data_IF_978162899938
#
_entry.id   IF_978162899938
#
_cell.length_a   1.000
_cell.length_b   1.000
_cell.length_c   1.000
_cell.angle_alpha   90.00
_cell.angle_beta   90.00
_cell.angle_gamma   90.00
#
_symmetry.space_group_name_H-M   'P 1'
#
loop_
_entity.id
_entity.type
_entity.pdbx_description
1 polymer ?
#
# COMPACT_ATOMS: atom_id res chain seq x y z
N UNK A 1 3.01 -6.71 -4.76
CA UNK A 1 2.12 -6.31 -5.53
C UNK A 1 2.66 -5.38 -6.61
N UNK A 2 2.26 -5.23 -7.83
CA UNK A 2 2.48 -3.75 -8.55
C UNK A 2 2.30 -2.57 -7.94
N UNK A 3 2.45 -1.45 -8.21
CA UNK A 3 1.97 -0.18 -7.78
C UNK A 3 0.55 -0.34 -8.53
N UNK A 4 0.48 -0.22 -9.59
CA UNK A 4 -1.31 -0.70 -10.31
C UNK A 4 -2.31 -1.40 -9.23
N UNK A 5 -1.55 -2.76 -9.01
CA UNK A 5 -2.21 -3.55 -7.81
C UNK A 5 -2.83 -2.92 -6.20
N UNK A 6 -2.01 -2.36 -5.38
CA UNK A 6 -1.82 -1.72 -4.53
C UNK A 6 -3.17 -0.23 -4.56
N UNK A 7 -3.12 0.36 -6.03
CA UNK A 7 -3.93 1.27 -6.13
C UNK A 7 -5.93 0.95 -6.34
N UNK A 8 -5.58 -0.41 -7.27
CA UNK A 8 -6.28 -1.18 -7.39
C UNK A 8 -7.41 -1.61 -6.11
N UNK A 9 -6.03 -1.98 -5.30
CA UNK A 9 -6.95 -2.49 -3.64
C UNK A 9 -7.55 -1.00 -2.89
N UNK A 10 -6.88 -0.39 -3.00
CA UNK A 10 -7.24 0.84 -2.46
C UNK A 10 -8.49 1.24 -2.40
N UNK A 11 -8.56 1.86 -4.34
CA UNK A 11 -9.53 2.60 -4.72
C UNK A 11 -10.89 0.98 -4.32
N UNK A 12 -10.52 -0.24 -4.47
CA UNK A 12 -11.80 -1.21 -4.15
C UNK A 12 -12.64 -1.41 -2.82
N UNK A 13 -11.52 -0.93 -1.99
CA UNK A 13 -12.01 -0.43 -0.30
C UNK A 13 -12.14 0.46 -0.20
N UNK A 14 -12.15 1.81 -0.43
CA UNK A 14 -12.78 2.99 -0.74
C UNK A 14 -14.23 2.72 -1.20
N UNK A 15 -14.37 2.07 -2.63
CA UNK A 15 -15.68 1.66 -3.05
C UNK A 15 -16.64 1.38 -2.30
N UNK A 16 -16.48 0.43 -1.66
CA UNK A 16 -17.46 -0.54 -0.21
C UNK A 16 -17.25 0.76 0.79
N UNK A 17 -16.38 1.37 1.09
CA UNK A 17 -16.72 2.35 2.46
C UNK A 17 -17.93 3.29 1.52
N UNK A 18 -17.77 3.69 0.40
CA UNK A 18 -18.80 4.82 -0.01
C UNK A 18 -20.30 3.87 -0.26
N UNK A 19 -20.01 2.59 -0.84
CA UNK A 19 -21.48 1.83 -1.10
C UNK A 19 -22.03 2.04 0.50
N UNK A 20 -21.21 1.41 1.54
CA UNK A 20 -21.97 1.27 2.47
C UNK A 20 -22.58 2.78 3.56
N UNK A 21 -21.85 3.71 3.52
CA UNK A 21 -22.10 4.66 3.74
C UNK A 21 -23.46 5.08 2.93
N UNK A 22 -23.60 5.20 1.47
CA UNK A 22 -24.50 5.51 0.61
C UNK A 22 -25.84 4.95 0.96
N UNK A 23 -25.80 3.63 1.09
CA UNK A 23 -27.30 2.64 1.75
C UNK A 23 -27.37 2.71 3.01
N UNK A 24 -26.41 3.46 4.00
CA UNK A 24 -26.53 3.81 5.33
C UNK A 24 -27.64 5.06 5.04
N UNK A 25 -27.19 6.23 4.75
CA UNK A 25 -27.92 7.46 4.40
C UNK A 25 -29.09 7.40 3.57
N UNK A 26 -29.27 6.41 2.27
CA UNK A 26 -30.73 6.50 1.81
C UNK A 26 -31.89 5.72 3.14
N UNK A 27 -31.26 4.79 3.70
CA UNK A 27 -32.10 4.31 4.29
C UNK A 27 -32.39 4.77 5.79
N UNK A 28 -31.97 6.12 5.91
CA UNK A 28 -32.16 7.36 7.04
C UNK A 28 -32.99 8.35 6.54
N UNK A 29 -33.47 8.54 5.09
CA UNK A 29 -34.09 9.70 4.45
C UNK A 29 -35.58 8.75 4.62
N UNK A 30 -36.16 9.83 5.31
CA UNK A 30 -37.62 9.58 5.88
C UNK A 30 -38.40 9.68 4.55
N UNK A 31 -39.38 8.46 3.96
CA UNK A 31 -39.92 8.79 3.13
C UNK A 31 -41.47 9.21 3.22
N UNK A 32 -41.80 9.48 4.34
CA UNK A 32 -43.26 10.29 4.54
C UNK A 32 -42.70 11.27 4.81
N UNK A 33 -41.84 11.61 4.75
CA UNK A 33 -42.02 13.68 4.43
C UNK A 33 -41.89 14.21 2.72
N UNK A 34 -43.30 14.28 2.48
CA UNK A 34 -43.21 14.84 1.22
C UNK A 34 -43.22 16.40 1.16
N UNK A 35 -42.53 16.56 -0.10
CA UNK A 35 -42.16 17.97 -0.07
C UNK A 35 -40.38 18.36 -0.20
N UNK A 36 -39.83 19.69 -0.65
CA UNK A 36 -38.62 20.23 -0.34
C UNK A 36 -38.94 21.62 0.43
N UNK A 37 -37.34 21.68 1.49
CA UNK A 37 -37.45 22.77 2.13
C UNK A 37 -36.49 23.78 1.01
N UNK A 38 -37.23 25.30 1.23
CA UNK A 38 -37.22 26.43 -0.14
C UNK A 38 -37.06 27.66 1.17
N UNK A 39 -35.91 28.36 1.05
CA UNK A 39 -34.98 29.52 1.80
C UNK A 39 -35.33 30.61 0.93
N UNK A 40 -35.79 31.46 1.63
CA UNK A 40 -36.08 33.38 1.01
C UNK A 40 -35.28 34.22 2.15
N UNK A 41 -34.20 34.39 1.52
CA UNK A 41 -33.33 35.44 2.39
C UNK A 41 -34.38 36.86 1.88
N UNK A 42 -35.00 37.82 3.20
CA UNK A 42 -35.61 38.99 3.02
C UNK A 42 -34.80 40.16 2.99
N UNK A 43 -33.63 40.06 3.83
CA UNK A 43 -32.38 40.20 4.31
C UNK A 43 -31.44 40.00 4.86
N UNK A 44 -29.91 40.37 5.27
CA UNK A 44 -29.03 39.45 5.88
C UNK A 44 -29.67 39.09 7.22
N UNK A 45 -30.56 39.23 8.10
CA UNK A 45 -31.44 39.10 8.95
C UNK A 45 -32.35 38.63 9.16
N UNK A 46 -33.36 38.27 7.90
CA UNK A 46 -34.42 38.16 7.95
C UNK A 46 -34.75 36.79 6.77
N UNK A 47 -34.69 35.71 7.53
CA UNK A 47 -34.98 34.26 6.43
C UNK A 47 -36.19 33.51 6.92
N UNK A 48 -36.91 33.56 5.34
CA UNK A 48 -38.22 32.34 5.61
C UNK A 48 -38.21 31.67 5.05
N UNK A 49 -38.52 30.58 5.81
CA UNK A 49 -38.44 28.82 5.09
C UNK A 49 -39.92 28.80 5.08
N UNK A 50 -39.95 27.79 3.21
CA UNK A 50 -41.09 27.13 2.83
C UNK A 50 -41.20 25.79 2.70
N UNK A 51 -42.24 25.14 2.35
CA UNK A 51 -42.44 23.91 1.86
C UNK A 51 -42.90 23.93 0.76
N UNK A 52 -41.92 23.30 -0.37
CA UNK A 52 -42.42 22.92 -1.59
C UNK A 52 -42.86 21.54 -1.85
N UNK A 53 -44.15 21.04 -1.91
CA UNK A 53 -45.03 20.34 -2.91
C UNK A 53 -44.89 20.26 -4.21
N UNK A 54 -44.23 19.50 -5.04
CA UNK A 54 -44.50 19.35 -6.49
C UNK A 54 -46.09 19.08 -7.34
N UNK A 55 -46.74 20.32 -7.73
CA UNK A 55 -48.03 20.24 -8.19
C UNK A 55 -49.29 20.76 -7.13
N UNK A 56 -48.55 21.40 -5.82
CA UNK A 56 -49.31 22.06 -4.84
C UNK A 56 -48.74 23.56 -4.95
N UNK A 57 -49.57 24.63 -5.16
CA UNK A 57 -49.57 26.30 -4.64
C UNK A 57 -50.18 26.47 -3.77
N UNK A 58 -50.49 27.17 -3.05
CA UNK A 58 -49.32 28.15 -2.80
C UNK A 58 -48.47 27.36 -2.16
N UNK A 59 -47.21 27.80 -1.98
CA UNK A 59 -46.38 27.46 -0.94
C UNK A 59 -45.99 27.42 0.36
N UNK A 60 -46.17 26.26 1.14
CA UNK A 60 -46.17 26.80 2.85
C UNK A 60 -45.77 27.35 3.66
N UNK A 61 -45.60 28.30 4.08
CA UNK A 61 -45.44 28.84 5.28
C UNK A 61 -44.84 28.41 6.01
N UNK A 62 -43.41 27.93 6.93
CA UNK A 62 -43.12 27.42 7.78
C UNK A 62 -42.92 28.14 9.07
N UNK A 63 -43.61 28.99 9.59
CA UNK A 63 -43.38 29.73 11.42
C UNK A 63 -43.17 28.96 12.13
N UNK A 64 -42.81 29.18 13.30
CA UNK A 64 -42.18 28.96 14.43
C UNK A 64 -42.57 27.90 15.04
N UNK A 65 -44.16 27.53 15.04
CA UNK A 65 -44.82 26.36 15.29
C UNK A 65 -44.55 25.65 14.57
N UNK A 66 -44.09 25.40 13.44
CA UNK A 66 -43.49 24.15 12.56
C UNK A 66 -42.08 23.69 12.42
N UNK A 67 -41.58 24.16 13.97
CA UNK A 67 -39.81 24.03 13.99
C UNK A 67 -39.44 22.31 13.76
N UNK A 68 -40.27 21.54 14.17
CA UNK A 68 -39.96 19.88 13.86
C UNK A 68 -40.33 20.05 12.39
N UNK A 69 -41.66 20.01 11.71
CA UNK A 69 -41.34 19.87 10.12
C UNK A 69 -39.85 20.54 9.84
N UNK A 70 -39.72 21.74 9.84
CA UNK A 70 -38.51 22.91 9.13
C UNK A 70 -36.98 21.60 9.27
N UNK A 71 -37.08 21.06 10.76
CA UNK A 71 -35.76 20.64 10.72
C UNK A 71 -35.79 19.27 10.26
N UNK A 72 -36.52 18.32 10.15
CA UNK A 72 -37.03 17.26 9.05
C UNK A 72 -36.92 17.26 7.64
N UNK A 73 -37.32 18.19 7.07
CA UNK A 73 -37.04 19.14 5.66
C UNK A 73 -35.25 19.31 5.27
N UNK A 74 -34.96 19.87 6.63
CA UNK A 74 -33.76 20.42 6.63
C UNK A 74 -32.66 19.02 6.52
N UNK A 75 -32.90 18.55 7.47
CA UNK A 75 -32.41 16.81 7.09
C UNK A 75 -32.16 16.19 6.36
N UNK A 76 -33.37 16.07 5.71
CA UNK A 76 -33.91 15.44 3.70
C UNK A 76 -33.05 16.16 3.26
N UNK A 77 -33.08 17.17 3.52
CA UNK A 77 -32.34 18.26 2.03
C UNK A 77 -31.08 17.84 2.10
N UNK A 78 -30.22 17.70 3.86
CA UNK A 78 -28.81 17.33 3.51
C UNK A 78 -28.65 15.71 3.68
N UNK A 79 -29.45 15.10 3.45
CA UNK A 79 -29.53 13.64 3.18
C UNK A 79 -29.29 13.02 1.82
N UNK A 80 -30.21 13.72 1.01
CA UNK A 80 -30.40 13.86 -0.08
C UNK A 80 -28.95 14.66 -1.17
N UNK A 81 -28.74 15.34 -0.28
CA UNK A 81 -27.06 16.47 -0.76
C UNK A 81 -26.02 15.09 -0.73
N UNK A 82 -26.24 14.55 0.54
CA UNK A 82 -24.97 13.78 1.16
C UNK A 82 -24.70 12.24 0.04
N UNK A 83 -26.23 11.80 -0.14
CA UNK A 83 -26.42 10.99 -0.96
C UNK A 83 -25.56 10.91 -2.83
N UNK A 84 -26.63 12.26 -2.98
CA UNK A 84 -25.83 12.55 -4.29
C UNK A 84 -24.47 13.13 -4.54
N UNK A 85 -23.78 13.67 -3.33
CA UNK A 85 -22.39 13.18 -3.59
C UNK A 85 -21.29 12.39 -3.60
N UNK A 86 -22.02 10.94 -2.94
CA UNK A 86 -21.39 10.12 -2.14
C UNK A 86 -21.14 9.36 -4.17
N UNK A 87 -23.03 9.43 -4.49
CA UNK A 87 -23.34 8.94 -6.05
C UNK A 87 -21.84 9.17 -7.12
N UNK A 88 -21.87 10.49 -6.70
CA UNK A 88 -21.12 11.39 -7.87
C UNK A 88 -19.73 10.40 -7.84
N UNK A 89 -18.78 9.97 -6.26
CA UNK A 89 -17.74 9.90 -6.04
C UNK A 89 -17.85 8.20 -6.60
N UNK A 90 -18.40 7.47 -6.09
CA UNK A 90 -18.82 6.53 -6.33
C UNK A 90 -18.60 5.88 -8.28
N UNK A 91 -19.06 7.06 -8.71
CA UNK A 91 -19.22 6.75 -10.05
C UNK A 91 -17.91 6.76 -10.61
N UNK A 92 -17.18 8.09 -9.98
CA UNK A 92 -15.72 8.37 -10.24
C UNK A 92 -14.64 7.61 -10.60
N UNK A 93 -14.80 6.70 -8.79
CA UNK A 93 -13.80 5.46 -8.38
C UNK A 93 -14.20 4.54 -9.39
N UNK A 94 -15.56 3.83 -9.92
CA UNK A 94 -15.84 2.52 -10.69
C UNK A 94 -15.36 2.85 -12.27
N UNK A 95 -15.41 4.40 -13.01
CA UNK A 95 -15.00 5.01 -13.98
C UNK A 95 -13.34 4.20 -13.95
N UNK A 96 -12.78 4.94 -12.75
CA UNK A 96 -10.98 4.50 -12.85
C UNK A 96 -10.98 3.54 -12.28
N UNK A 97 -11.63 2.64 -11.96
CA UNK A 97 -10.59 1.27 -11.63
C UNK A 97 -11.13 0.60 -13.30
N UNK A 98 -11.50 0.64 -14.24
CA UNK A 98 -11.81 -0.29 -15.50
C UNK A 98 -10.63 0.23 -16.08
N UNK A 99 -10.05 1.34 -16.57
CA UNK A 99 -8.85 1.45 -17.09
C UNK A 99 -7.65 0.73 -16.49
N UNK A 100 -7.55 0.60 -14.93
CA UNK A 100 -6.79 0.53 -14.52
C UNK A 100 -6.48 -1.17 -14.07
N UNK A 101 -7.85 -1.47 -14.46
CA UNK A 101 -7.56 -3.30 -14.65
C UNK A 101 -8.01 -3.77 -15.74
N UNK A 102 -7.98 -2.84 -16.73
CA UNK A 102 -6.94 -3.38 -18.26
C UNK A 102 -5.73 -3.15 -17.94
N UNK A 103 -4.52 -2.32 -17.17
CA UNK A 103 -3.42 -2.29 -17.23
C UNK A 103 -2.89 -3.30 -16.46
N UNK A 104 -3.50 -4.07 -15.46
CA UNK A 104 -3.05 -5.37 -14.80
C UNK A 104 -2.66 -5.82 -15.68
N UNK A 105 -3.91 -6.60 -16.21
CA UNK A 105 -3.91 -7.61 -17.40
C UNK A 105 -2.79 -7.52 -18.29
N UNK A 106 -2.34 -6.18 -18.92
CA UNK A 106 -1.38 -6.00 -20.03
C UNK A 106 0.03 -6.52 -19.62
N UNK A 107 1.18 -7.25 -19.78
CA UNK A 107 2.06 -8.03 -19.64
C UNK A 107 3.13 -6.73 -19.34
N UNK A 108 4.05 -6.63 -18.36
CA UNK A 108 4.99 -5.60 -18.08
C UNK A 108 5.55 -4.92 -19.20
N UNK A 109 5.74 -4.27 -19.30
CA UNK A 109 6.76 -3.56 -19.92
C UNK A 109 8.33 -4.40 -20.30
N UNK A 110 8.81 -4.43 -19.14
CA UNK A 110 10.20 -5.71 -19.29
C UNK A 110 9.60 -6.70 -19.87
N UNK A 111 8.40 -7.19 -20.37
CA UNK A 111 8.63 -8.67 -21.57
C UNK A 111 8.15 -8.18 -22.61
N UNK A 112 8.34 -7.05 -23.16
CA UNK A 112 8.19 -6.50 -24.53
C UNK A 112 9.40 -6.41 -25.17
N UNK A 113 10.89 -6.83 -24.78
CA UNK A 113 11.54 -7.56 -25.05
C UNK A 113 11.72 -8.71 -25.09
N UNK A 114 11.39 -9.80 -24.45
CA UNK A 114 11.40 -11.04 -24.28
C UNK A 114 10.27 -11.64 -25.18
N UNK A 115 9.37 -10.94 -25.71
CA UNK A 115 8.49 -11.78 -26.33
C UNK A 115 8.92 -11.22 -28.08
N UNK A 116 9.58 -10.47 -28.21
CA UNK A 116 10.36 -10.08 -29.67
C UNK A 116 10.79 -11.06 -30.28
N UNK A 117 10.28 -11.65 -31.24
CA UNK A 117 10.68 -12.75 -32.26
C UNK A 117 12.33 -12.62 -32.59
N UNK A 118 13.21 -13.72 -32.14
CA UNK A 118 14.74 -13.84 -32.37
C UNK A 118 15.47 -13.05 -33.21
N UNK A 119 15.13 -13.44 -34.84
CA UNK A 119 15.54 -12.70 -35.76
C UNK A 119 15.47 -10.81 -35.52
N UNK A 120 14.40 -10.21 -35.03
CA UNK A 120 14.49 -8.97 -34.70
C UNK A 120 15.04 -8.01 -33.40
N UNK A 121 15.43 -9.61 -32.62
CA UNK A 121 16.20 -8.79 -31.26
C UNK A 121 17.58 -9.00 -31.44
N UNK A 122 18.30 -9.39 -32.36
CA UNK A 122 19.59 -8.58 -33.10
C UNK A 122 19.68 -7.58 -33.01
N UNK A 123 18.79 -6.84 -33.90
CA UNK A 123 18.41 -5.24 -34.64
C UNK A 123 18.08 -4.26 -33.91
N UNK A 124 17.48 -4.89 -32.46
CA UNK A 124 16.94 -4.16 -31.52
C UNK A 124 18.14 -3.96 -30.16
N UNK A 125 17.80 -2.63 -29.65
CA UNK A 125 18.50 -1.78 -28.61
C UNK A 125 17.48 -1.73 -27.54
N UNK A 126 17.37 -2.95 -26.77
CA UNK A 126 16.76 -2.30 -25.76
C UNK A 126 16.90 -0.90 -24.43
N UNK A 127 15.67 -0.58 -24.79
CA UNK A 127 15.21 0.82 -23.98
C UNK A 127 15.46 0.62 -22.32
N UNK A 128 14.97 -0.48 -22.02
CA UNK A 128 15.09 -1.00 -20.13
C UNK A 128 16.03 -1.85 -20.41
N UNK A 129 16.77 -2.02 -19.45
CA UNK A 129 17.39 -2.97 -19.13
C UNK A 129 16.90 -4.41 -18.67
N UNK A 130 17.15 -5.39 -19.64
CA UNK A 130 16.55 -6.90 -18.84
C UNK A 130 16.19 -7.12 -17.59
N UNK A 131 15.34 -8.04 -16.85
CA UNK A 131 15.43 -8.06 -15.43
C UNK A 131 16.75 -8.86 -14.69
N UNK A 132 17.12 -9.59 -15.06
CA UNK A 132 18.34 -11.20 -15.25
C UNK A 132 19.47 -9.49 -15.80
N UNK A 133 19.83 -8.36 -16.28
CA UNK A 133 20.98 -7.55 -16.64
C UNK A 133 20.84 -6.50 -15.67
N UNK A 134 19.90 -6.31 -15.23
CA UNK A 134 19.43 -5.15 -14.38
C UNK A 134 19.93 -5.91 -13.10
N UNK A 135 19.68 -7.39 -12.54
CA UNK A 135 19.56 -7.64 -11.49
C UNK A 135 21.23 -8.08 -11.35
N UNK A 136 22.48 -8.11 -12.28
CA UNK A 136 23.26 -8.93 -12.61
C UNK A 136 24.20 -7.14 -12.44
N UNK A 137 23.43 -6.11 -12.91
CA UNK A 137 24.28 -5.00 -12.51
C UNK A 137 23.76 -4.11 -11.19
N UNK A 138 22.74 -4.86 -10.75
CA UNK A 138 22.66 -4.56 -9.17
C UNK A 138 23.30 -5.32 -7.89
N UNK A 139 23.61 -6.40 -8.20
CA UNK A 139 24.46 -7.03 -7.81
C UNK A 139 25.53 -7.23 -7.60
N UNK A 140 26.01 -6.87 -8.78
CA UNK A 140 27.50 -6.26 -8.99
C UNK A 140 28.35 -4.79 -8.32
N UNK A 141 26.89 -4.03 -7.85
CA UNK A 141 27.55 -2.95 -7.75
C UNK A 141 28.36 -3.50 -5.94
N UNK A 142 29.34 -2.68 -5.68
CA UNK A 142 30.14 -3.01 -4.52
C UNK A 142 29.66 -1.69 -3.39
N UNK A 143 28.92 -2.40 -2.63
CA UNK A 143 28.43 -1.83 -1.34
C UNK A 143 29.61 -1.51 -0.42
N UNK A 144 29.47 -0.79 0.34
CA UNK A 144 30.12 -0.71 1.70
C UNK A 144 29.00 -1.59 2.62
N UNK A 145 30.02 -2.20 3.39
CA UNK A 145 29.64 -3.36 4.42
C UNK A 145 30.14 -2.84 5.79
N UNK A 146 29.65 -3.61 6.86
CA UNK A 146 29.49 -3.59 8.11
C UNK A 146 31.02 -4.59 8.48
N UNK A 147 31.48 -3.72 8.86
CA UNK A 147 33.07 -4.16 9.34
C UNK A 147 33.43 -4.79 10.34
N UNK A 148 32.14 -5.02 11.37
CA UNK A 148 32.48 -5.61 12.84
C UNK A 148 32.85 -6.98 12.40
N UNK A 149 33.54 -7.55 13.63
CA UNK A 149 34.19 -8.96 13.82
C UNK A 149 33.07 -9.88 13.63
N UNK A 150 32.95 -11.24 13.15
CA UNK A 150 31.97 -12.23 13.38
C UNK A 150 32.33 -13.06 14.27
N UNK A 151 32.10 -13.59 15.00
CA UNK A 151 32.36 -14.29 16.52
C UNK A 151 32.33 -15.58 16.12
N UNK A 152 31.21 -16.06 15.13
CA UNK A 152 30.89 -17.56 14.82
C UNK A 152 30.52 -17.68 13.60
N UNK A 153 30.88 -17.18 12.14
CA UNK A 153 30.69 -17.27 11.14
C UNK A 153 30.09 -18.27 10.30
N UNK A 154 29.21 -18.28 10.16
CA UNK A 154 28.17 -19.41 8.93
C UNK A 154 28.58 -19.30 7.51
N UNK A 155 28.84 -20.16 6.94
CA UNK A 155 28.71 -20.26 5.59
C UNK A 155 28.11 -20.16 4.93
N UNK A 156 27.25 -19.79 3.77
CA UNK A 156 26.46 -19.76 3.24
C UNK A 156 27.06 -20.67 1.35
N UNK A 157 25.34 -20.71 0.92
CA UNK A 157 25.62 -21.31 -0.45
C UNK A 157 26.37 -20.91 -1.01
N UNK A 158 26.02 -19.26 -1.47
CA UNK A 158 26.91 -18.58 -2.26
C UNK A 158 28.26 -18.34 -1.99
N UNK A 159 28.59 -18.44 -0.69
CA UNK A 159 30.42 -18.83 -0.23
C UNK A 159 30.38 -17.83 0.70
N UNK A 160 29.82 -16.66 0.62
CA UNK A 160 30.28 -15.95 2.14
C UNK A 160 29.87 -16.36 3.47
N UNK A 161 30.18 -15.66 4.21
CA UNK A 161 30.07 -15.49 5.35
C UNK A 161 29.07 -14.64 6.11
N UNK A 162 28.06 -14.75 7.20
CA UNK A 162 27.16 -14.40 7.73
C UNK A 162 28.09 -14.38 9.16
N UNK A 163 26.34 -13.64 9.94
CA UNK A 163 26.78 -14.18 11.47
C UNK A 163 25.96 -14.94 12.61
N UNK A 164 24.91 -15.55 11.63
CA UNK A 164 23.90 -16.45 12.22
C UNK A 164 23.75 -17.59 11.06
N UNK A 165 23.12 -18.85 11.77
CA UNK A 165 22.76 -19.98 10.77
C UNK A 165 21.35 -19.63 10.58
N UNK A 166 20.77 -18.47 11.10
CA UNK A 166 19.65 -18.01 10.74
C UNK A 166 19.46 -17.40 9.26
N UNK A 167 20.42 -16.59 9.39
CA UNK A 167 21.07 -15.85 8.24
C UNK A 167 21.70 -16.41 7.20
N UNK A 168 22.28 -17.68 7.21
CA UNK A 168 22.82 -18.11 5.89
C UNK A 168 21.55 -18.80 5.78
N UNK A 169 20.80 -19.59 6.60
CA UNK A 169 19.29 -20.04 5.82
C UNK A 169 18.44 -19.13 4.71
N UNK A 170 18.25 -17.92 5.50
CA UNK A 170 18.00 -16.47 4.43
C UNK A 170 18.62 -16.63 3.33
N UNK A 171 19.55 -15.95 3.40
CA UNK A 171 21.12 -16.10 2.21
C UNK A 171 20.88 -17.47 1.44
N UNK A 172 20.61 -18.98 2.02
CA UNK A 172 20.66 -19.69 1.00
C UNK A 172 19.24 -19.80 0.26
N UNK A 173 18.28 -19.47 0.87
CA UNK A 173 16.64 -19.57 0.24
C UNK A 173 16.82 -18.23 -0.82
N UNK A 174 17.35 -17.08 -0.47
CA UNK A 174 17.05 -15.99 -1.74
C UNK A 174 18.41 -16.71 -2.82
N UNK A 175 19.41 -17.19 -2.15
CA UNK A 175 20.58 -17.47 -3.42
C UNK A 175 19.70 -18.41 -4.31
N UNK A 176 19.02 -19.74 -3.71
CA UNK A 176 18.36 -20.78 -5.03
C UNK A 176 17.41 -20.42 -5.58
N UNK A 177 16.73 -19.52 -5.24
CA UNK A 177 15.06 -18.73 -5.74
C UNK A 177 16.23 -17.67 -7.01
N UNK A 178 17.00 -17.32 -7.15
CA UNK A 178 17.81 -16.83 -7.70
C UNK A 178 17.57 -14.80 -7.49
N UNK A 179 17.45 -14.74 -6.19
CA UNK A 179 16.89 -13.48 -5.72
C UNK A 179 18.09 -12.62 -5.38
N UNK A 180 18.18 -11.54 -6.15
CA UNK A 180 19.62 -10.86 -5.86
C UNK A 180 19.55 -9.87 -4.29
N UNK A 181 20.72 -10.19 -3.66
CA UNK A 181 20.83 -9.26 -2.14
C UNK A 181 22.11 -9.18 -2.17
N UNK A 182 22.50 -8.05 -1.19
CA UNK A 182 23.38 -7.50 -0.37
C UNK A 182 23.47 -8.12 1.26
N UNK A 183 24.71 -8.20 1.79
CA UNK A 183 24.72 -9.11 2.97
C UNK A 183 25.32 -7.73 3.82
N UNK A 184 24.35 -7.18 4.74
CA UNK A 184 25.14 -6.08 5.78
C UNK A 184 25.49 -4.88 5.18
N UNK A 185 24.91 -4.64 3.84
CA UNK A 185 25.33 -3.57 3.40
C UNK A 185 25.30 -2.17 4.04
N UNK A 186 25.86 -0.92 4.03
CA UNK A 186 25.94 0.40 4.60
C UNK A 186 24.99 0.88 3.36
N UNK A 187 23.91 0.99 3.49
CA UNK A 187 22.90 2.02 2.92
C UNK A 187 23.14 3.41 3.32
N UNK A 188 23.84 4.56 2.75
CA UNK A 188 23.86 6.02 2.87
C UNK A 188 22.50 6.42 2.41
N UNK A 189 22.10 7.38 2.83
CA UNK A 189 20.65 8.34 2.14
C UNK A 189 21.11 9.41 2.60
N UNK A 190 20.57 10.16 1.62
CA UNK A 190 20.57 11.77 1.35
C UNK A 190 20.05 12.36 2.59
N UNK A 191 21.01 12.84 3.28
CA UNK A 191 20.44 13.51 4.41
C UNK A 191 19.96 12.57 5.48
N UNK A 192 20.22 11.69 5.81
CA UNK A 192 19.87 10.45 6.58
C UNK A 192 20.91 10.32 7.57
N UNK A 193 20.86 9.17 8.42
CA UNK A 193 21.52 8.34 9.14
C UNK A 193 21.88 7.01 8.22
N UNK A 194 23.19 6.59 8.30
CA UNK A 194 23.57 5.35 6.97
C UNK A 194 22.62 4.25 7.88
N UNK A 195 22.07 3.12 7.13
CA UNK A 195 21.13 1.94 7.54
C UNK A 195 22.08 0.70 7.34
N UNK A 196 22.15 -0.15 8.03
CA UNK A 196 22.68 -1.42 7.70
C UNK A 196 21.84 -2.60 7.85
N UNK A 197 20.96 -2.85 7.45
CA UNK A 197 19.88 -4.25 7.10
C UNK A 197 20.52 -5.27 6.99
N UNK A 198 20.41 -6.27 7.69
CA UNK A 198 21.10 -7.76 7.59
C UNK A 198 21.36 -7.58 6.06
N UNK A 199 19.65 -7.95 5.45
CA UNK A 199 19.83 -8.13 3.75
C UNK A 199 19.44 -6.49 2.65
N UNK A 200 19.96 -6.15 2.08
CA UNK A 200 18.89 -5.59 1.28
C UNK A 200 18.74 -6.45 -0.14
N UNK A 201 17.79 -6.27 -1.00
CA UNK A 201 17.20 -7.34 -1.52
C UNK A 201 16.46 -6.77 -2.45
N UNK A 202 17.15 -7.43 -3.56
CA UNK A 202 15.83 -6.84 -5.06
C UNK A 202 15.35 -7.83 -5.72
N UNK A 203 13.67 -7.42 -5.57
CA UNK A 203 12.77 -7.85 -6.55
C UNK A 203 13.25 -7.54 -8.02
N UNK A 204 13.16 -8.69 -8.81
CA UNK A 204 14.13 -8.37 -10.13
C UNK A 204 12.79 -7.91 -10.99
N UNK A 205 11.37 -8.53 -10.79
CA UNK A 205 10.34 -8.45 -11.71
C UNK A 205 9.86 -6.53 -11.33
N UNK A 206 10.16 -5.97 -10.38
CA UNK A 206 9.13 -4.77 -10.09
C UNK A 206 10.02 -3.49 -9.95
N UNK A 207 11.68 -4.14 -9.76
CA UNK A 207 12.88 -3.27 -9.49
C UNK A 207 12.73 -2.98 -8.27
N UNK A 208 11.73 -3.01 -7.75
CA UNK A 208 12.32 -2.63 -5.82
C UNK A 208 12.76 -2.93 -5.41
N UNK A 209 13.35 -2.60 -4.57
CA UNK A 209 14.45 -3.02 -3.25
C UNK A 209 13.33 -3.19 -1.93
N UNK A 210 14.23 -3.93 -0.72
CA UNK A 210 13.79 -4.50 0.03
C UNK A 210 14.84 -4.22 0.72
N UNK A 211 14.60 -3.75 2.42
CA UNK A 211 15.51 -4.14 3.89
C UNK A 211 14.30 -5.30 4.03
N UNK A 212 16.03 -6.19 4.88
CA UNK A 212 15.31 -7.25 5.27
C UNK A 212 16.09 -7.64 6.72
N UNK A 213 15.28 -7.29 7.87
CA UNK A 213 15.90 -7.53 8.72
C UNK A 213 15.27 -8.82 10.04
N UNK A 214 16.26 -9.43 10.32
CA UNK A 214 16.26 -11.06 11.19
C UNK A 214 16.45 -10.87 12.70
N UNK A 215 15.34 -10.83 13.47
CA UNK A 215 15.50 -10.68 15.17
C UNK A 215 15.78 -12.37 15.47
N UNK A 216 17.21 -12.55 15.44
CA UNK A 216 17.29 -13.71 16.40
C UNK A 216 17.02 -14.26 17.77
N UNK A 217 16.74 -13.39 18.53
CA UNK A 217 16.48 -13.61 20.00
C UNK A 217 15.60 -12.58 20.78
N UNK A 218 14.66 -12.93 20.36
CA UNK A 218 13.50 -12.28 20.56
C UNK A 218 12.44 -12.72 22.07
N UNK A 219 13.63 -13.60 22.60
CA UNK A 219 13.15 -13.90 24.52
C UNK A 219 14.20 -13.09 25.09
N UNK A 220 15.25 -12.67 24.26
CA UNK A 220 16.38 -11.54 25.33
C UNK A 220 15.10 -10.17 25.58
N UNK A 221 14.80 -10.05 26.63
CA UNK A 221 14.13 -8.23 26.87
C UNK A 221 14.94 -7.16 26.53
N UNK A 222 16.63 -7.30 26.33
CA UNK A 222 17.71 -6.45 26.25
C UNK A 222 17.73 -5.89 25.04
N UNK A 223 17.64 -7.20 24.03
CA UNK A 223 17.71 -7.62 22.59
C UNK A 223 16.42 -6.64 21.87
N UNK A 224 15.27 -7.29 22.00
CA UNK A 224 14.42 -7.20 21.80
C UNK A 224 14.02 -5.63 21.97
N UNK A 225 14.22 -4.84 23.28
CA UNK A 225 14.01 -3.37 23.26
C UNK A 225 15.10 -2.52 22.13
N UNK A 226 15.98 -2.62 22.06
CA UNK A 226 16.92 -2.59 20.77
C UNK A 226 16.42 -2.69 19.41
N UNK A 227 16.09 -4.11 19.50
CA UNK A 227 15.47 -3.87 18.34
C UNK A 227 14.36 -3.43 17.83
N UNK A 228 13.34 -2.79 18.67
CA UNK A 228 11.84 -1.99 18.37
C UNK A 228 12.35 -1.08 18.25
N UNK A 229 13.72 -0.49 18.95
CA UNK A 229 14.14 1.10 17.98
C UNK A 229 14.36 1.12 16.80
N UNK A 230 14.95 0.00 16.50
CA UNK A 230 15.87 -0.27 14.90
C UNK A 230 14.49 -0.24 14.18
N UNK A 231 13.31 -0.84 14.35
CA UNK A 231 12.33 -0.90 13.79
C UNK A 231 11.33 0.37 13.65
N UNK A 232 11.75 1.11 14.50
CA UNK A 232 11.02 2.46 15.08
C UNK A 232 11.91 3.88 14.01
N UNK A 233 12.91 3.44 14.40
CA UNK A 233 14.05 3.96 13.04
C UNK A 233 13.78 4.21 11.67
N UNK A 234 13.74 2.85 11.60
CA UNK A 234 12.77 1.86 9.77
C UNK A 234 11.73 3.22 9.70
N UNK A 235 10.30 3.23 10.22
CA UNK A 235 9.67 3.42 10.38
C UNK A 235 9.84 4.76 10.41
N UNK A 236 10.42 5.64 11.14
CA UNK A 236 10.68 7.38 11.03
C UNK A 236 11.35 8.08 9.57
N UNK A 237 12.00 7.13 9.11
CA UNK A 237 12.84 6.78 8.02
C UNK A 237 11.90 7.01 7.22
N UNK A 238 10.77 6.34 7.11
CA UNK A 238 9.63 5.89 6.07
C UNK A 238 9.58 5.02 5.37
N UNK A 239 10.40 3.67 6.20
CA UNK A 239 10.34 2.36 5.69
C UNK A 239 8.91 1.46 6.23
N UNK A 240 8.41 1.22 5.61
CA UNK A 240 7.44 0.50 6.52
C UNK A 240 7.31 -1.38 6.24
N UNK A 241 6.74 -1.85 7.27
CA UNK A 241 7.21 -3.07 7.35
C UNK A 241 5.97 -3.82 6.61
N UNK A 242 6.44 -4.61 5.78
CA UNK A 242 5.97 -5.38 4.14
C UNK A 242 5.23 -4.69 3.01
N UNK A 243 5.87 -3.31 2.61
CA UNK A 243 6.05 -3.03 1.83
C UNK A 243 7.11 -2.52 1.15
N UNK A 244 8.48 -2.35 1.97
CA UNK A 244 9.70 -1.89 1.49
C UNK A 244 10.97 -2.45 2.57
N UNK A 245 10.22 -2.95 3.99
CA UNK A 245 11.24 -3.33 5.12
C UNK A 245 10.19 -4.98 5.57
N UNK A 246 11.10 -5.62 5.32
CA UNK A 246 11.13 -7.53 5.82
C UNK A 246 11.46 -7.65 6.81
N UNK A 247 10.63 -7.81 8.11
CA UNK A 247 11.19 -8.34 9.37
C UNK A 247 10.68 -9.60 9.26
N UNK A 248 11.85 -10.75 9.95
CA UNK A 248 11.77 -11.90 10.58
C UNK A 248 11.82 -12.14 11.41
N UNK A 249 11.28 -13.37 12.63
CA UNK A 249 12.37 -13.45 13.97
C UNK A 249 11.85 -14.61 14.30
N UNK A 250 12.86 -14.91 15.60
CA UNK A 250 12.86 -16.07 16.04
C UNK A 250 12.72 -16.13 17.45
N UNK A 251 11.96 -16.70 18.19
CA UNK A 251 13.16 -17.39 19.73
C UNK A 251 12.82 -19.02 19.63
N UNK A 252 13.07 -19.13 20.94
CA UNK A 252 13.40 -20.48 21.60
C UNK A 252 12.64 -21.49 20.85
N UNK A 253 11.61 -21.04 21.14
CA UNK A 253 10.30 -21.80 21.07
C UNK A 253 9.71 -22.02 19.44
N UNK A 254 9.73 -20.97 19.06
CA UNK A 254 9.32 -20.97 17.46
C UNK A 254 10.75 -20.40 16.79
N UNK A 255 11.33 -21.29 16.41
CA UNK A 255 12.63 -20.66 15.23
C UNK A 255 12.33 -20.65 14.20
N UNK A 256 13.33 -19.66 13.55
CA UNK A 256 13.04 -19.63 12.08
C UNK A 256 12.79 -20.95 11.13
N UNK A 257 11.41 -20.90 10.70
CA UNK A 257 11.00 -21.93 9.29
C UNK A 257 11.41 -21.71 7.94
N UNK A 258 11.68 -22.86 7.19
CA UNK A 258 11.91 -22.32 5.92
C UNK A 258 11.20 -21.79 4.51
N UNK A 259 10.19 -22.40 5.11
CA UNK A 259 8.45 -22.48 4.37
C UNK A 259 8.13 -21.06 4.99
N UNK A 260 7.84 -20.72 6.16
CA UNK A 260 8.32 -19.04 6.14
C UNK A 260 8.61 -17.94 5.56
N UNK A 261 10.25 -18.66 5.50
CA UNK A 261 11.22 -17.60 4.37
C UNK A 261 10.36 -17.83 3.09
N UNK A 262 9.98 -18.73 2.44
CA UNK A 262 9.50 -19.14 1.24
C UNK A 262 8.20 -18.70 0.84
N UNK A 263 7.49 -18.19 1.80
CA UNK A 263 6.29 -17.45 1.70
C UNK A 263 6.61 -15.93 1.60
N UNK A 264 7.53 -15.17 1.91
CA UNK A 264 8.03 -13.78 2.29
C UNK A 264 8.28 -13.68 0.74
N UNK A 265 9.57 -14.70 0.27
CA UNK A 265 10.02 -14.22 -1.10
C UNK A 265 8.76 -14.56 -2.16
N UNK A 266 7.84 -16.10 -2.03
CA UNK A 266 7.19 -15.44 -3.10
C UNK A 266 5.71 -14.22 -3.28
N UNK A 267 5.52 -14.21 -1.93
CA UNK A 267 4.75 -13.02 -1.77
C UNK A 267 5.66 -11.27 -1.75
N UNK A 268 7.04 -11.15 -1.98
CA UNK A 268 7.22 -9.82 -2.04
C UNK A 268 8.00 -9.28 -3.02
N UNK A 269 8.99 -10.89 -3.40
CA UNK A 269 10.68 -10.70 -4.14
C UNK A 269 10.59 -11.35 -5.54
N UNK A 270 8.90 -11.93 -5.52
CA UNK A 270 8.79 -12.89 -6.99
C UNK A 270 7.83 -12.29 -8.03
#
# INVERSE_FOLDING_TARGET
MSNIENIITNLRSELRSQKKLLSKIENQIEPDIEGSLVIRKVSEQNIRYYRYIKGNTPIEYLNSSKTELLSRLAQKRYDEQMAKTIRERINAIEKSLKPLEKLKDRKDLAHIYDDMPKELKQHIKPRMDENEEYAAKWQSKKLLTNSMEKKHPCKTLRGEYVRSKSEALIADRLFARGVPYHYEPMVMLTGRPTLCPDFYVLNKRTKENFFWEHLGMMDDPTYCNRNMKKIRDYTDMGYIQGKDLIITYETKEYPLDTNYIEKIIKRLLK
#
